data_IF_563273252377
#
_entry.id   IF_563273252377
#
_cell.length_a   1.000
_cell.length_b   1.000
_cell.length_c   1.000
_cell.angle_alpha   90.00
_cell.angle_beta   90.00
_cell.angle_gamma   90.00
#
_symmetry.space_group_name_H-M   'P 1'
#
loop_
_entity.id
_entity.type
_entity.pdbx_description
1 polymer ?
#
# COMPACT_ATOMS: atom_id res chain seq x y z
N UNK A 1 30.79 -12.39 18.12
CA UNK A 1 30.48 -11.72 16.90
C UNK A 1 29.29 -10.97 17.02
N UNK A 2 28.80 -9.90 16.99
CA UNK A 2 27.91 -9.38 17.36
C UNK A 2 26.78 -9.41 16.76
N UNK A 3 25.65 -9.92 16.97
CA UNK A 3 24.58 -10.14 16.02
C UNK A 3 24.25 -9.05 15.21
N UNK A 4 23.92 -8.93 13.99
CA UNK A 4 23.31 -7.94 12.86
C UNK A 4 22.23 -7.92 12.60
N UNK A 5 21.52 -7.43 12.33
CA UNK A 5 19.94 -7.45 11.42
C UNK A 5 20.22 -7.57 10.22
N UNK A 6 19.92 -7.79 9.45
CA UNK A 6 19.81 -7.59 7.49
C UNK A 6 19.57 -6.16 7.39
N UNK A 7 20.82 -6.13 6.68
CA UNK A 7 21.36 -4.43 6.17
C UNK A 7 20.07 -3.94 5.29
N UNK A 8 19.31 -4.82 4.54
CA UNK A 8 18.10 -3.99 3.50
C UNK A 8 17.05 -3.90 4.91
N UNK A 9 16.89 -3.99 5.45
CA UNK A 9 15.92 -3.88 6.52
C UNK A 9 16.23 -2.58 7.09
N UNK A 10 17.41 -2.40 7.82
CA UNK A 10 17.64 -1.14 8.29
C UNK A 10 17.87 -0.15 7.15
N UNK A 11 18.16 -0.21 5.85
CA UNK A 11 18.11 0.48 4.68
C UNK A 11 16.64 1.30 4.65
N UNK A 12 15.46 0.10 4.58
CA UNK A 12 14.46 0.43 4.24
C UNK A 12 13.84 1.12 5.36
N UNK A 13 13.74 1.05 6.91
CA UNK A 13 13.72 2.01 7.93
C UNK A 13 13.93 3.41 7.43
N UNK A 14 15.53 3.45 7.51
CA UNK A 14 15.76 5.13 6.94
C UNK A 14 14.84 6.00 6.11
N UNK A 15 14.77 4.94 5.17
CA UNK A 15 13.40 5.49 4.11
C UNK A 15 12.16 6.21 4.25
N UNK A 16 11.57 5.62 5.69
CA UNK A 16 10.46 6.09 5.97
C UNK A 16 10.54 7.14 7.44
N UNK A 17 11.46 6.34 8.43
CA UNK A 17 11.71 7.46 9.45
C UNK A 17 12.15 9.10 8.35
N UNK A 18 11.91 10.05 9.62
CA UNK A 18 12.73 11.59 9.54
C UNK A 18 13.97 11.29 9.46
N UNK A 19 15.06 12.04 9.02
CA UNK A 19 15.97 11.75 9.75
C UNK A 19 16.68 12.00 11.54
N UNK A 20 15.70 13.22 12.24
CA UNK A 20 16.03 13.24 13.56
C UNK A 20 16.02 11.93 14.08
N UNK A 21 14.48 11.39 13.80
CA UNK A 21 14.13 9.92 14.40
C UNK A 21 14.79 8.81 14.39
N UNK A 22 15.58 8.66 13.23
CA UNK A 22 16.66 7.14 12.57
C UNK A 22 17.08 6.71 13.72
N UNK A 23 18.38 7.84 14.11
CA UNK A 23 19.61 7.05 15.53
C UNK A 23 18.87 6.65 16.68
N UNK A 24 17.53 7.17 17.06
CA UNK A 24 17.06 6.89 18.00
C UNK A 24 15.93 5.01 17.91
N UNK A 25 15.33 5.34 17.11
CA UNK A 25 14.41 4.17 16.78
C UNK A 25 15.43 3.01 16.36
N UNK A 26 16.37 3.21 15.38
CA UNK A 26 17.25 2.51 14.91
C UNK A 26 18.03 1.26 15.87
N UNK A 27 18.33 2.51 16.94
CA UNK A 27 19.19 1.79 17.86
C UNK A 27 18.61 1.40 19.03
N UNK A 28 17.10 1.82 19.35
CA UNK A 28 16.17 1.10 20.48
C UNK A 28 15.84 -0.12 19.90
N UNK A 29 15.57 -0.53 18.58
CA UNK A 29 15.43 -1.55 17.71
C UNK A 29 16.63 -2.79 17.70
N UNK A 30 17.97 -1.65 17.52
CA UNK A 30 19.19 -2.80 17.69
C UNK A 30 19.58 -3.25 18.87
N UNK A 31 19.43 -2.84 19.95
CA UNK A 31 19.47 -3.03 21.56
C UNK A 31 18.20 -3.91 21.53
N UNK A 32 17.03 -4.11 21.11
CA UNK A 32 16.48 -4.94 21.78
C UNK A 32 16.42 -6.46 20.68
N UNK A 33 16.54 -6.46 19.79
CA UNK A 33 17.21 -7.41 18.40
C UNK A 33 18.20 -8.01 19.22
N UNK A 34 19.36 -7.23 19.72
CA UNK A 34 20.86 -8.04 20.03
C UNK A 34 20.57 -8.94 21.81
N UNK A 35 20.03 -7.76 22.28
CA UNK A 35 19.73 -8.43 24.15
C UNK A 35 18.59 -9.06 24.42
N UNK A 36 17.34 -8.59 23.12
CA UNK A 36 16.23 -9.60 24.01
C UNK A 36 15.93 -10.89 23.09
N UNK A 37 15.82 -10.48 22.09
CA UNK A 37 15.46 -11.26 20.93
C UNK A 37 16.24 -12.64 20.07
N UNK A 38 17.67 -12.14 20.04
CA UNK A 38 18.35 -12.84 19.20
C UNK A 38 19.24 -14.15 20.36
N UNK A 39 19.16 -13.70 22.06
CA UNK A 39 19.41 -15.02 22.71
C UNK A 39 18.42 -16.06 22.81
N UNK A 40 16.97 -15.58 22.80
CA UNK A 40 15.66 -16.48 22.37
C UNK A 40 15.87 -17.27 21.35
N UNK A 41 15.69 -16.36 20.36
CA UNK A 41 15.34 -17.19 18.99
C UNK A 41 16.02 -17.29 18.03
N UNK A 42 17.54 -17.06 18.18
CA UNK A 42 18.72 -17.62 17.38
C UNK A 42 18.32 -16.17 16.11
N UNK A 43 19.35 -16.24 15.37
CA UNK A 43 19.70 -15.19 14.36
C UNK A 43 18.40 -15.00 13.49
N UNK A 44 17.78 -16.59 12.65
CA UNK A 44 16.69 -16.27 11.90
C UNK A 44 15.59 -15.69 12.60
N UNK A 45 15.37 -16.46 13.89
CA UNK A 45 13.89 -15.86 14.56
C UNK A 45 14.17 -14.26 14.48
N UNK A 46 15.47 -13.89 14.93
CA UNK A 46 15.64 -11.85 15.60
C UNK A 46 15.66 -11.24 14.21
N UNK A 47 16.29 -11.83 12.82
CA UNK A 47 15.81 -11.37 11.22
C UNK A 47 14.56 -11.12 11.20
N UNK A 48 13.49 -11.93 11.19
CA UNK A 48 12.18 -12.36 10.93
C UNK A 48 11.52 -11.28 12.13
N UNK A 49 12.08 -10.82 13.19
CA UNK A 49 11.21 -9.91 13.94
C UNK A 49 11.72 -8.48 13.70
N UNK A 50 13.01 -8.20 13.06
CA UNK A 50 13.25 -7.06 12.93
C UNK A 50 12.30 -6.63 11.76
N UNK A 51 12.73 -7.41 10.69
CA UNK A 51 11.54 -7.39 9.64
C UNK A 51 10.44 -6.75 9.35
N UNK A 52 9.56 -7.40 10.56
CA UNK A 52 8.30 -7.49 11.09
C UNK A 52 8.41 -5.90 11.46
N UNK A 53 9.24 -5.49 12.65
CA UNK A 53 9.37 -4.24 12.78
C UNK A 53 9.19 -2.80 11.68
N UNK A 54 10.02 -3.17 10.73
CA UNK A 54 10.35 -2.29 9.68
C UNK A 54 9.22 -2.56 8.96
N UNK A 55 8.39 -3.38 8.39
CA UNK A 55 7.24 -3.86 7.48
C UNK A 55 5.83 -2.74 8.52
N UNK A 56 6.13 -3.00 9.89
CA UNK A 56 5.41 -1.97 10.84
C UNK A 56 5.26 -0.66 10.85
N UNK A 57 6.21 -0.13 10.15
CA UNK A 57 6.32 1.48 9.63
C UNK A 57 5.67 1.39 8.15
N UNK A 58 6.23 0.59 7.09
CA UNK A 58 5.76 0.74 6.16
C UNK A 58 4.24 0.58 5.87
N UNK A 59 3.96 0.11 6.66
CA UNK A 59 2.00 -0.41 7.01
C UNK A 59 1.93 1.26 7.54
N UNK A 60 2.32 1.82 8.65
CA UNK A 60 1.95 2.66 9.21
C UNK A 60 1.81 3.81 7.95
N UNK A 61 3.08 4.15 7.80
CA UNK A 61 2.81 5.26 6.80
C UNK A 61 1.81 5.06 5.66
N UNK A 62 1.57 3.69 4.69
CA UNK A 62 0.73 3.13 3.89
C UNK A 62 -1.00 3.27 4.26
N UNK A 63 -0.64 3.22 6.12
CA UNK A 63 -2.52 2.67 5.69
C UNK A 63 -3.75 3.56 5.56
N UNK A 64 -3.27 4.38 6.01
CA UNK A 64 -4.58 5.54 5.29
C UNK A 64 -4.95 5.71 3.81
N UNK A 65 -3.97 5.84 3.04
CA UNK A 65 -3.72 5.74 1.49
C UNK A 65 -4.27 4.38 0.90
N UNK A 66 -3.49 3.52 1.29
CA UNK A 66 -4.19 1.96 1.46
C UNK A 66 -5.75 1.56 1.40
N UNK A 67 -6.34 2.22 2.70
CA UNK A 67 -7.40 2.57 3.07
C UNK A 67 -8.71 3.17 1.65
N UNK A 68 -8.35 4.65 1.74
CA UNK A 68 -8.57 5.13 0.79
C UNK A 68 -9.04 4.53 -0.89
N UNK A 69 -7.77 3.95 -1.39
CA UNK A 69 -7.31 3.24 -2.76
C UNK A 69 -8.14 1.86 -2.53
N UNK A 70 -8.15 1.35 -1.70
CA UNK A 70 -9.31 -0.22 -1.68
C UNK A 70 -10.68 0.44 -1.18
N UNK A 71 -10.97 1.62 -0.79
CA UNK A 71 -12.15 1.92 -0.42
C UNK A 71 -12.99 2.23 -2.25
N UNK A 72 -12.11 3.42 -3.05
CA UNK A 72 -12.36 3.95 -3.79
C UNK A 72 -12.87 2.46 -5.46
N UNK A 73 -11.52 1.63 -5.19
CA UNK A 73 -12.05 0.05 -5.76
C UNK A 73 -13.12 -0.55 -5.47
N UNK A 74 -13.24 -0.93 -3.87
CA UNK A 74 -14.45 -1.18 -3.88
C UNK A 74 -15.77 -0.70 -4.01
N UNK A 75 -16.07 1.12 -3.82
CA UNK A 75 -17.17 1.61 -4.28
C UNK A 75 -17.54 1.75 -5.54
N UNK A 76 -16.54 1.59 -6.91
CA UNK A 76 -15.88 0.85 -8.07
C UNK A 76 -17.37 0.22 -8.48
N UNK A 77 -16.86 -1.28 -7.77
CA UNK A 77 -17.07 -2.35 -7.68
C UNK A 77 -18.80 -2.63 -7.22
N UNK A 78 -19.27 -2.15 -5.96
CA UNK A 78 -20.47 -2.00 -6.41
C UNK A 78 -21.27 -0.92 -6.65
N UNK A 79 -21.09 0.36 -7.39
CA UNK A 79 -21.51 0.96 -8.17
C UNK A 79 -21.85 0.01 -9.47
N UNK A 80 -20.32 -0.16 -10.26
CA UNK A 80 -20.78 -1.19 -11.54
C UNK A 80 -21.73 -2.22 -10.94
N UNK A 81 -21.83 -3.11 -10.13
CA UNK A 81 -22.73 -4.14 -9.86
C UNK A 81 -24.34 -3.64 -9.32
N UNK A 82 -24.08 -2.81 -8.35
CA UNK A 82 -25.54 -2.08 -8.05
C UNK A 82 -26.29 -1.32 -8.21
N UNK A 83 -25.54 -0.64 -9.28
CA UNK A 83 -26.05 0.48 -10.22
C UNK A 83 -25.42 0.70 -11.63
N UNK A 84 -25.91 -0.44 -12.13
CA UNK A 84 -25.01 -0.06 -13.92
C UNK A 84 -25.06 1.30 -14.26
N UNK A 85 -23.81 2.00 -14.79
CA UNK A 85 -23.97 3.09 -15.38
C UNK A 85 -24.16 2.51 -17.08
N UNK A 86 -25.23 4.01 -17.95
CA UNK A 86 -25.22 4.31 -18.76
C UNK A 86 -24.22 4.16 -19.93
N UNK A 87 -23.30 4.44 -19.16
CA UNK A 87 -21.79 4.97 -19.41
C UNK A 87 -20.80 4.37 -18.69
N UNK A 88 -19.96 3.52 -19.09
CA UNK A 88 -19.02 2.66 -18.24
C UNK A 88 -17.58 3.75 -18.35
N UNK A 89 -17.48 4.02 -19.66
CA UNK A 89 -16.40 5.05 -19.93
C UNK A 89 -16.16 6.33 -19.18
N UNK A 90 -17.44 7.08 -18.57
CA UNK A 90 -17.13 8.71 -17.68
C UNK A 90 -17.13 7.58 -16.66
N UNK A 91 -17.33 6.76 -15.92
CA UNK A 91 -17.57 6.37 -14.40
C UNK A 91 -15.47 5.69 -14.37
N UNK A 92 -15.07 5.00 -15.22
CA UNK A 92 -13.64 4.20 -15.41
C UNK A 92 -12.78 5.51 -15.52
N UNK A 93 -13.23 6.49 -15.99
CA UNK A 93 -12.57 7.71 -16.02
C UNK A 93 -12.29 8.26 -14.81
N UNK A 94 -13.20 8.72 -13.98
CA UNK A 94 -13.05 9.28 -12.56
C UNK A 94 -12.71 8.87 -12.01
N UNK A 95 -12.71 7.17 -11.54
CA UNK A 95 -12.38 5.98 -10.54
C UNK A 95 -10.54 6.12 -11.15
N UNK A 96 -10.34 5.99 -12.58
CA UNK A 96 -8.86 5.96 -12.93
C UNK A 96 -8.23 7.45 -12.44
N UNK A 97 -8.96 8.66 -12.68
CA UNK A 97 -8.13 9.64 -11.95
C UNK A 97 -8.00 9.77 -10.36
N UNK A 98 -9.59 9.08 -9.74
CA UNK A 98 -9.22 8.95 -8.28
C UNK A 98 -7.90 8.47 -7.29
N UNK A 99 -7.95 7.26 -8.49
CA UNK A 99 -6.97 6.27 -7.71
C UNK A 99 -5.85 6.64 -8.30
N UNK A 100 -5.52 7.73 -9.74
CA UNK A 100 -4.03 8.00 -9.54
C UNK A 100 -3.63 9.02 -8.64
N UNK A 101 -4.95 10.00 -8.32
CA UNK A 101 -4.63 11.06 -7.20
C UNK A 101 -4.30 10.42 -6.22
N UNK A 102 -4.66 9.22 -5.54
CA UNK A 102 -4.67 9.02 -4.32
C UNK A 102 -2.91 8.66 -4.04
N UNK A 103 -2.85 7.80 -5.08
CA UNK A 103 -1.56 7.61 -5.02
C UNK A 103 0.08 8.15 -5.34
N UNK A 104 -0.56 9.70 -6.11
CA UNK A 104 0.21 10.73 -6.31
C UNK A 104 0.57 11.49 -4.99
N UNK A 105 -0.77 12.02 -4.33
CA UNK A 105 -0.96 12.42 -2.89
C UNK A 105 -0.28 11.16 -1.99
N UNK A 106 -0.41 10.30 -2.11
CA UNK A 106 0.46 9.28 -1.13
C UNK A 106 1.76 9.02 -1.04
N UNK A 107 2.35 9.44 -2.62
CA UNK A 107 3.87 9.40 -2.64
C UNK A 107 4.41 10.97 -2.50
N UNK A 108 4.02 11.82 -2.25
CA UNK A 108 3.68 13.23 -2.12
C UNK A 108 4.08 13.63 -0.51
N UNK A 109 2.96 12.53 0.17
CA UNK A 109 2.69 13.37 1.33
C UNK A 109 4.21 12.02 2.37
N UNK A 110 4.30 10.87 1.69
CA UNK A 110 5.65 10.22 2.31
C UNK A 110 6.63 10.75 1.96
N UNK A 111 7.06 11.58 0.78
CA UNK A 111 8.29 12.36 0.71
C UNK A 111 8.52 13.61 1.60
N UNK A 112 7.66 14.09 1.57
CA UNK A 112 7.40 15.29 2.40
C UNK A 112 7.70 15.24 3.80
N UNK A 113 7.37 13.56 4.53
CA UNK A 113 7.26 13.52 5.75
C UNK A 113 9.09 12.95 5.72
N UNK A 114 9.56 11.67 5.55
CA UNK A 114 10.86 11.37 5.62
C UNK A 114 11.66 11.79 4.79
N UNK A 115 11.72 12.66 3.94
CA UNK A 115 12.56 13.75 3.38
C UNK A 115 13.27 12.95 1.95
N UNK A 116 12.84 11.35 1.97
CA UNK A 116 13.06 10.39 0.35
C UNK A 116 12.03 10.32 -0.41
N UNK A 117 13.02 10.78 -1.87
CA UNK A 117 12.36 9.86 -2.50
C UNK A 117 11.89 8.55 -2.76
N UNK A 118 12.72 7.81 -2.47
CA UNK A 118 12.27 6.09 -2.23
C UNK A 118 10.69 6.08 -1.38
N UNK A 119 10.75 6.95 -0.77
CA UNK A 119 9.49 7.04 0.38
C UNK A 119 8.00 6.87 -0.19
N UNK A 120 8.06 7.48 -1.54
CA UNK A 120 7.09 8.00 -2.39
C UNK A 120 6.46 6.84 -3.12
N UNK A 121 7.74 6.33 -3.81
CA UNK A 121 7.53 4.92 -4.86
C UNK A 121 7.18 3.57 -3.83
N UNK A 122 7.91 3.61 -2.98
CA UNK A 122 7.38 2.07 -2.01
C UNK A 122 6.34 2.44 -1.11
N UNK A 123 5.49 3.71 -1.03
CA UNK A 123 4.26 3.98 -0.04
C UNK A 123 3.46 3.67 -0.95
N UNK A 124 3.66 4.45 -2.23
CA UNK A 124 2.83 3.71 -3.34
C UNK A 124 2.44 2.57 -3.80
N UNK A 125 3.45 1.65 -3.67
CA UNK A 125 3.39 0.09 -3.93
C UNK A 125 2.65 -0.51 -2.48
N UNK A 126 3.17 -0.38 -1.33
CA UNK A 126 2.91 -0.60 -0.55
C UNK A 126 1.10 -0.46 0.00
N UNK A 127 0.88 0.39 -0.88
CA UNK A 127 -1.02 1.47 -0.96
C UNK A 127 -1.79 0.50 -1.85
N UNK A 128 -1.23 0.24 -2.81
CA UNK A 128 -2.01 -0.42 -3.72
C UNK A 128 -2.03 -2.30 -3.77
N UNK A 129 -0.93 -2.96 -3.02
CA UNK A 129 -0.63 -3.72 -2.27
C UNK A 129 -1.77 -4.10 -1.23
N UNK A 130 -1.97 -3.40 -0.31
CA UNK A 130 -2.88 -3.45 0.69
C UNK A 130 -4.06 -3.23 0.89
N UNK A 131 -4.59 -2.16 -0.42
CA UNK A 131 -5.39 -2.27 -1.17
C UNK A 131 -6.00 -3.28 -2.05
N UNK A 132 -5.33 -3.69 -2.96
CA UNK A 132 -5.53 -4.91 -3.42
C UNK A 132 -6.44 -6.00 -2.43
N UNK A 133 -5.83 -6.14 -1.44
CA UNK A 133 -5.98 -6.77 0.03
C UNK A 133 -7.79 -6.57 0.02
N UNK A 134 -7.63 -5.52 0.56
CA UNK A 134 -8.86 -4.81 0.86
C UNK A 134 -9.93 -4.94 -0.40
N UNK A 135 -10.12 -4.14 -1.64
CA UNK A 135 -10.57 -4.48 -2.67
C UNK A 135 -11.12 -6.42 -2.86
N UNK A 136 -10.32 -7.08 -2.91
CA UNK A 136 -11.08 -8.12 -2.93
C UNK A 136 -11.55 -8.50 -2.09
N UNK A 137 -11.56 -8.86 -0.74
CA UNK A 137 -12.26 -8.70 0.44
C UNK A 137 -13.62 -7.96 0.46
N UNK A 138 -13.73 -6.71 -0.26
CA UNK A 138 -15.02 -5.95 -0.19
C UNK A 138 -15.33 -6.93 -1.41
N UNK A 139 -15.22 -6.60 -2.45
CA UNK A 139 -15.49 -7.69 -3.73
C UNK A 139 -16.57 -9.21 -3.53
N UNK A 140 -15.47 -9.59 -2.74
CA UNK A 140 -16.38 -10.66 -1.95
C UNK A 140 -17.44 -10.99 -0.83
N UNK A 141 -17.38 -9.79 -0.35
CA UNK A 141 -18.22 -9.13 1.10
C UNK A 141 -19.57 -8.96 -0.45
N UNK A 142 -19.58 -8.14 -1.04
CA UNK A 142 -20.28 -7.45 -1.66
C UNK A 142 -20.80 -9.05 -2.71
N UNK A 143 -20.43 -9.89 -3.03
CA UNK A 143 -20.79 -11.33 -3.63
C UNK A 143 -21.99 -11.91 -2.78
N UNK A 144 -21.44 -12.19 -1.15
CA UNK A 144 -22.00 -12.75 -0.45
C UNK A 144 -23.19 -12.09 0.10
N UNK A 145 -23.10 -10.70 -0.10
CA UNK A 145 -24.54 -9.99 0.28
C UNK A 145 -25.80 -10.25 -0.82
N UNK A 146 -25.05 -10.05 -2.94
CA UNK A 146 -26.17 -10.15 -3.29
C UNK A 146 -25.15 -10.79 -4.53
N UNK A 147 -25.84 -11.85 -5.18
CA UNK A 147 -25.33 -12.45 -6.29
C UNK A 147 -26.77 -13.02 -6.97
N UNK A 148 -27.86 -12.52 -7.62
CA UNK A 148 -28.90 -12.63 -8.25
C UNK A 148 -28.66 -12.45 -9.42
N UNK A 149 -29.27 -13.27 -10.71
CA UNK A 149 -29.09 -13.16 -11.61
C UNK A 149 -28.84 -11.75 -12.84
N UNK A 150 -29.39 -10.61 -11.78
CA UNK A 150 -29.22 -9.33 -12.83
C UNK A 150 -27.77 -8.60 -12.53
N UNK A 151 -27.29 -9.46 -10.96
CA UNK A 151 -25.91 -8.79 -10.31
C UNK A 151 -24.89 -9.73 -11.48
N UNK A 152 -24.83 -11.01 -11.50
CA UNK A 152 -24.67 -11.66 -11.87
C UNK A 152 -24.55 -11.66 -13.67
N UNK A 153 -25.72 -10.75 -14.14
CA UNK A 153 -25.39 -10.28 -15.81
C UNK A 153 -24.37 -8.75 -15.64
N UNK A 154 -24.86 -7.85 -14.93
CA UNK A 154 -23.85 -6.72 -14.74
C UNK A 154 -22.46 -6.89 -14.45
N UNK A 155 -21.98 -8.13 -13.26
CA UNK A 155 -20.26 -8.58 -13.13
C UNK A 155 -20.15 -8.86 -14.41
N UNK A 156 -21.22 -9.54 -15.50
CA UNK A 156 -20.01 -10.19 -16.47
C UNK A 156 -19.71 -8.59 -18.07
N UNK A 157 -20.84 -7.52 -17.79
CA UNK A 157 -21.19 -7.05 -18.65
C UNK A 157 -20.12 -5.70 -17.73
N UNK A 158 -19.36 -5.79 -16.84
CA UNK A 158 -18.59 -5.19 -16.25
C UNK A 158 -16.72 -5.87 -16.70
N UNK A 159 -16.45 -6.92 -17.33
CA UNK A 159 -15.42 -7.67 -17.36
C UNK A 159 -15.29 -8.97 -16.79
N UNK A 160 -16.18 -9.37 -15.63
CA UNK A 160 -16.10 -10.22 -14.85
C UNK A 160 -15.52 -10.41 -13.65
N UNK A 161 -15.26 -11.68 -12.92
CA UNK A 161 -15.05 -12.12 -11.87
C UNK A 161 -13.21 -11.84 -11.86
N UNK A 162 -12.58 -12.27 -12.71
CA UNK A 162 -11.14 -12.07 -12.68
C UNK A 162 -10.79 -10.91 -13.24
N UNK A 163 -11.45 -9.81 -13.25
CA UNK A 163 -11.05 -8.13 -13.77
C UNK A 163 -10.98 -7.77 -12.33
N UNK A 164 -12.32 -7.74 -11.16
CA UNK A 164 -12.33 -7.67 -10.21
C UNK A 164 -11.27 -7.95 -9.06
N UNK A 165 -10.85 -9.40 -9.80
CA UNK A 165 -9.75 -9.63 -8.10
C UNK A 165 -8.31 -9.89 -8.95
N UNK A 166 -7.99 -9.21 -10.80
CA UNK A 166 -6.55 -9.33 -11.09
C UNK A 166 -6.37 -7.79 -11.34
N UNK A 167 -7.17 -7.30 -11.56
CA UNK A 167 -6.99 -5.14 -11.60
C UNK A 167 -6.43 -5.07 -10.93
N UNK A 168 -6.47 -5.01 -9.02
CA UNK A 168 -5.92 -4.17 -7.97
C UNK A 168 -4.83 -4.79 -7.79
N UNK A 169 -3.95 -6.33 -8.21
CA UNK A 169 -2.94 -6.53 -8.27
C UNK A 169 -1.94 -5.95 -9.54
N UNK A 170 -2.62 -6.20 -10.60
CA UNK A 170 -2.01 -5.19 -11.48
C UNK A 170 -1.62 -3.46 -11.66
N UNK A 171 -2.53 -2.88 -10.48
CA UNK A 171 -1.90 -2.11 -9.69
C UNK A 171 -0.76 -1.23 -9.32
N UNK A 172 -0.23 -2.69 -8.63
CA UNK A 172 1.19 -2.74 -8.25
C UNK A 172 2.05 -1.48 -8.80
N UNK A 173 2.47 -1.70 -10.05
CA UNK A 173 3.22 -1.29 -11.04
C UNK A 173 2.75 0.40 -11.47
N UNK A 174 1.54 0.64 -11.29
CA UNK A 174 1.26 1.96 -11.42
C UNK A 174 1.05 2.74 -10.63
N UNK A 175 1.25 1.84 -9.35
CA UNK A 175 1.39 2.61 -7.41
C UNK A 175 3.02 2.68 -7.55
N UNK A 176 4.02 2.16 -8.02
CA UNK A 176 5.15 2.42 -7.81
C UNK A 176 5.34 4.07 -8.86
N UNK A 177 4.82 3.95 -9.86
CA UNK A 177 5.30 4.87 -10.71
C UNK A 177 4.81 6.10 -10.39
N UNK A 178 3.00 5.87 -10.21
CA UNK A 178 2.62 7.32 -9.55
C UNK A 178 3.44 8.14 -8.54
N UNK A 179 3.29 6.85 -7.45
CA UNK A 179 4.33 7.23 -6.00
C UNK A 179 5.50 7.92 -6.07
N UNK A 180 6.20 7.45 -7.20
CA UNK A 180 7.06 7.74 -7.28
C UNK A 180 7.35 9.35 -7.90
N UNK A 181 6.41 9.70 -8.63
CA UNK A 181 6.13 10.89 -8.87
C UNK A 181 5.80 11.63 -8.33
N UNK A 182 5.05 11.57 -7.40
CA UNK A 182 4.16 12.08 -6.05
C UNK A 182 5.22 12.50 -4.81
N UNK A 183 6.62 11.89 -4.82
CA UNK A 183 7.97 11.63 -4.32
C UNK A 183 8.84 12.95 -4.66
N UNK A 184 8.99 12.69 -6.05
CA UNK A 184 9.50 13.41 -6.44
C UNK A 184 9.34 14.93 -6.30
N UNK A 185 7.82 15.27 -6.13
CA UNK A 185 7.18 16.59 -6.18
C UNK A 185 7.43 17.11 -4.78
N UNK A 186 7.46 15.33 -3.77
CA UNK A 186 7.57 16.25 -2.16
C UNK A 186 9.03 16.65 -1.96
N UNK A 187 9.67 15.75 -2.39
CA UNK A 187 10.89 16.05 -2.49
C UNK A 187 11.69 17.32 -2.94
N UNK A 188 11.22 17.97 -4.17
CA UNK A 188 11.48 18.52 -4.33
C UNK A 188 10.74 20.27 -3.87
N UNK A 189 9.90 20.11 -2.87
CA UNK A 189 8.89 21.16 -2.25
C UNK A 189 9.74 21.68 -0.70
N UNK A 190 10.09 20.56 -0.12
CA UNK A 190 10.57 20.24 1.01
C UNK A 190 12.30 20.96 0.78
N UNK A 191 13.40 21.30 -0.55
CA UNK A 191 14.10 21.89 -0.49
C UNK A 191 14.28 23.37 -0.99
#
# INVERSE_FOLDING_TARGET
MTATPPSWAEALLRVFLKPADFDSVSGDLLEEYRDSIHPVRGQRGADAWYVMQVLGFVSRSARVWAVLFGAAFVTRTALDWLAPPVDFHARSTVSTFLGAGILVAAGLWASLRSGSLFAGTLTGVAATAIGAVISAIGAAGLLAIRHDADTMAAIRASGGLPEVFELPIMMILPGAVLGTIGGVAGTTIKR
#
